data_IF_421724843753
#
_entry.id   IF_421724843753
#
_cell.length_a   1.000
_cell.length_b   1.000
_cell.length_c   1.000
_cell.angle_alpha   90.00
_cell.angle_beta   90.00
_cell.angle_gamma   90.00
#
_symmetry.space_group_name_H-M   'P 1'
#
loop_
_entity.id
_entity.type
_entity.pdbx_description
1 polymer ?
#
# COMPACT_ATOMS: atom_id res chain seq x y z
N UNK A 1 -16.08 -10.65 16.13
CA UNK A 1 -16.11 -10.59 14.67
C UNK A 1 -15.96 -12.25 14.40
N UNK A 2 -16.06 -12.82 13.01
CA UNK A 2 -16.70 -13.80 12.22
C UNK A 2 -15.09 -14.44 12.09
N UNK A 3 -14.60 -15.91 11.92
CA UNK A 3 -13.51 -16.51 12.04
C UNK A 3 -12.37 -15.91 10.87
N UNK A 4 -13.18 -15.69 9.62
CA UNK A 4 -12.41 -14.61 8.57
C UNK A 4 -12.18 -13.42 9.34
N UNK A 5 -12.77 -12.83 9.87
CA UNK A 5 -12.21 -11.52 10.35
C UNK A 5 -10.98 -11.41 11.56
N UNK A 6 -11.08 -12.57 12.57
CA UNK A 6 -10.34 -13.21 13.23
C UNK A 6 -9.39 -13.40 12.37
N UNK A 7 -8.82 -14.27 11.28
CA UNK A 7 -7.70 -14.29 10.92
C UNK A 7 -7.75 -13.89 10.05
N UNK A 8 -8.17 -12.51 9.22
CA UNK A 8 -7.67 -11.62 8.53
C UNK A 8 -6.89 -10.46 9.69
N UNK A 9 -7.10 -9.82 10.67
CA UNK A 9 -6.87 -9.36 11.56
C UNK A 9 -5.26 -9.98 12.20
N UNK A 10 -5.19 -11.39 11.79
CA UNK A 10 -3.81 -12.16 12.49
C UNK A 10 -2.80 -11.78 11.52
N UNK A 11 -3.54 -12.15 10.09
CA UNK A 11 -2.80 -12.09 9.05
C UNK A 11 -2.38 -10.66 8.69
N UNK A 12 -3.11 -9.74 9.13
CA UNK A 12 -3.07 -8.27 8.35
C UNK A 12 -3.88 -8.09 7.03
N UNK A 13 -4.39 -9.30 6.49
CA UNK A 13 -4.71 -8.95 5.68
C UNK A 13 -6.21 -10.14 4.96
N UNK A 14 -6.77 -9.79 4.43
CA UNK A 14 -7.80 -10.92 3.39
C UNK A 14 -8.35 -10.20 1.75
N UNK A 15 -9.03 -11.35 1.27
CA UNK A 15 -9.48 -10.79 -0.22
C UNK A 15 -10.63 -11.79 0.28
N UNK A 16 -11.53 -10.19 -0.31
CA UNK A 16 -13.39 -10.49 -0.76
C UNK A 16 -13.54 -11.26 -2.04
N UNK A 17 -13.99 -12.32 -2.73
CA UNK A 17 -14.80 -12.69 -3.43
C UNK A 17 -16.29 -12.84 -3.78
N UNK A 18 -17.01 -12.00 -4.96
CA UNK A 18 -18.30 -12.49 -5.26
C UNK A 18 -18.95 -10.88 -5.47
N UNK A 19 -20.15 -11.18 -5.65
CA UNK A 19 -21.11 -9.45 -5.91
C UNK A 19 -21.50 -9.31 -5.17
N UNK A 20 -21.35 -7.99 -4.69
CA UNK A 20 -21.84 -7.19 -3.95
C UNK A 20 -23.57 -7.67 -3.44
N UNK A 21 -23.59 -8.13 -2.11
CA UNK A 21 -24.79 -8.09 -1.46
C UNK A 21 -25.39 -9.84 -1.86
N UNK A 22 -24.33 -10.34 -2.30
CA UNK A 22 -24.47 -11.90 -2.33
C UNK A 22 -23.49 -13.05 -1.66
N UNK A 23 -23.88 -14.22 -1.31
CA UNK A 23 -22.69 -15.23 -0.47
C UNK A 23 -21.32 -15.03 -1.65
N UNK A 24 -20.78 -15.03 -0.83
CA UNK A 24 -18.96 -15.34 -1.41
C UNK A 24 -17.84 -16.01 -0.94
N UNK A 25 -16.75 -15.69 -0.86
CA UNK A 25 -15.35 -16.41 -0.24
C UNK A 25 -14.63 -15.12 0.02
N UNK A 26 -14.36 -15.45 1.30
CA UNK A 26 -13.52 -14.63 2.08
C UNK A 26 -11.71 -15.69 2.05
N UNK A 27 -10.77 -14.78 1.41
CA UNK A 27 -9.07 -16.03 1.28
C UNK A 27 -8.68 -15.23 2.36
N UNK A 28 -7.98 -15.82 2.87
CA UNK A 28 -6.78 -15.55 4.20
C UNK A 28 -5.70 -15.89 3.89
N UNK A 29 -4.52 -15.25 3.66
CA UNK A 29 -3.15 -15.50 2.97
C UNK A 29 -2.10 -15.90 4.20
N UNK A 30 -1.03 -16.90 4.34
CA UNK A 30 -0.07 -17.75 5.34
C UNK A 30 1.09 -18.08 4.47
N UNK A 31 1.72 -17.27 4.93
CA UNK A 31 3.65 -17.66 4.39
C UNK A 31 3.27 -19.10 5.11
N UNK A 32 4.09 -19.90 4.51
CA UNK A 32 4.63 -21.23 5.27
C UNK A 32 6.04 -21.45 4.86
N UNK A 33 6.72 -20.49 4.02
CA UNK A 33 7.83 -20.80 3.26
C UNK A 33 8.41 -19.84 2.21
N UNK A 34 9.53 -19.58 2.16
CA UNK A 34 9.69 -18.09 0.97
C UNK A 34 9.31 -18.37 -0.09
N UNK A 35 8.99 -19.75 -0.73
CA UNK A 35 8.42 -20.16 -1.82
C UNK A 35 6.36 -20.27 -1.66
N UNK A 36 6.22 -20.34 -0.51
CA UNK A 36 5.20 -21.53 -0.73
C UNK A 36 4.13 -20.66 0.78
N UNK A 37 2.72 -20.12 -0.27
CA UNK A 37 1.69 -19.20 -0.18
C UNK A 37 0.78 -20.11 0.19
N UNK A 38 -0.09 -20.55 1.56
CA UNK A 38 -1.54 -21.28 2.01
C UNK A 38 -2.71 -19.83 1.60
N UNK A 39 -3.62 -20.12 0.93
CA UNK A 39 -4.71 -19.60 1.09
C UNK A 39 -5.66 -20.33 2.57
N UNK A 40 -6.35 -19.98 3.32
CA UNK A 40 -7.73 -20.23 3.52
C UNK A 40 -9.03 -19.49 3.50
N UNK A 41 -9.70 -20.52 3.45
CA UNK A 41 -10.91 -19.71 2.40
C UNK A 41 -12.12 -20.04 3.74
N UNK A 42 -13.13 -18.95 3.24
CA UNK A 42 -13.98 -18.88 4.38
C UNK A 42 -15.61 -18.45 3.55
N UNK A 43 -16.28 -18.72 4.13
CA UNK A 43 -17.65 -18.50 3.09
C UNK A 43 -17.94 -17.15 4.05
N UNK A 44 -18.87 -16.72 3.02
CA UNK A 44 -18.85 -14.80 3.69
C UNK A 44 -20.86 -14.57 3.06
N UNK A 45 -21.68 -14.57 4.26
CA UNK A 45 -23.16 -14.41 4.12
C UNK A 45 -22.94 -13.41 2.68
N UNK A 46 -22.72 -12.21 2.65
CA UNK A 46 -22.77 -11.20 1.85
C UNK A 46 -21.38 -10.97 1.97
N UNK A 47 -20.84 -10.50 0.50
CA UNK A 47 -19.95 -9.53 0.14
C UNK A 47 -20.40 -8.65 0.02
N UNK A 48 -19.34 -7.43 1.18
CA UNK A 48 -19.92 -5.86 1.22
C UNK A 48 -19.33 -5.24 -0.15
N UNK A 49 -20.43 -3.94 -0.48
CA UNK A 49 -20.15 -3.61 -1.38
C UNK A 49 -19.17 -2.69 -1.14
N UNK A 50 -17.65 -2.80 -2.50
CA UNK A 50 -16.19 -1.84 -2.63
C UNK A 50 -16.78 -0.65 -2.07
N UNK A 51 -15.92 0.22 -1.43
CA UNK A 51 -15.67 1.43 -1.12
C UNK A 51 -15.36 2.15 -2.76
N UNK A 52 -16.54 3.31 -2.93
CA UNK A 52 -16.31 4.15 -3.85
C UNK A 52 -14.81 4.48 -4.35
N UNK A 53 -14.01 4.32 -5.66
CA UNK A 53 -13.01 4.12 -6.26
C UNK A 53 -12.67 5.33 -6.38
N UNK A 54 -11.92 5.94 -6.02
CA UNK A 54 -11.37 7.41 -6.53
C UNK A 54 -11.09 7.79 -7.73
N UNK A 55 -10.89 8.73 -8.59
CA UNK A 55 -10.92 8.93 -9.58
C UNK A 55 -9.50 8.68 -10.08
N UNK A 56 -9.26 9.17 -11.23
CA UNK A 56 -7.29 8.78 -11.54
C UNK A 56 -6.74 9.52 -11.11
N UNK A 57 -7.43 11.08 -12.01
CA UNK A 57 -6.86 12.56 -11.60
C UNK A 57 -7.20 13.03 -10.00
N UNK A 58 -7.95 12.34 -9.58
CA UNK A 58 -7.98 12.73 -8.21
C UNK A 58 -7.31 11.88 -7.25
N UNK A 59 -7.14 10.96 -7.38
CA UNK A 59 -6.29 10.03 -6.53
C UNK A 59 -4.58 10.57 -7.00
N UNK A 60 -4.57 11.08 -8.22
CA UNK A 60 -3.25 11.33 -8.74
C UNK A 60 -2.76 12.52 -7.98
N UNK A 61 -3.86 13.79 -8.02
CA UNK A 61 -3.56 14.87 -7.30
C UNK A 61 -3.64 14.71 -5.45
N UNK A 62 -4.23 14.27 -5.05
CA UNK A 62 -4.48 13.59 -3.42
C UNK A 62 -3.21 12.77 -2.98
N UNK A 63 -2.36 11.77 -3.60
CA UNK A 63 -0.92 11.85 -4.02
C UNK A 63 -0.14 12.72 -3.82
N UNK A 64 -0.13 13.71 -4.85
CA UNK A 64 1.00 14.96 -5.12
C UNK A 64 0.65 15.74 -4.26
N UNK A 65 -0.94 16.28 -3.45
CA UNK A 65 -0.89 16.95 -2.37
C UNK A 65 -0.03 16.18 -1.24
N UNK A 66 -0.07 15.09 -1.15
CA UNK A 66 -0.09 14.54 0.24
C UNK A 66 1.63 14.25 0.52
N UNK A 67 2.39 14.07 -0.83
CA UNK A 67 3.84 14.19 -1.14
C UNK A 67 4.23 15.75 -0.54
N UNK A 68 3.74 16.58 -1.23
CA UNK A 68 4.11 18.20 -1.22
C UNK A 68 4.13 18.56 0.22
N UNK A 69 2.53 18.30 1.25
CA UNK A 69 2.33 18.19 2.69
C UNK A 69 3.80 17.34 3.22
N UNK A 70 3.87 16.18 3.16
CA UNK A 70 5.07 15.35 3.75
C UNK A 70 6.16 16.29 3.58
N UNK A 71 6.83 16.47 2.24
CA UNK A 71 8.09 17.06 2.12
C UNK A 71 8.08 18.47 2.61
N UNK A 72 7.11 19.40 2.97
CA UNK A 72 6.50 20.68 3.79
C UNK A 72 6.95 20.30 5.72
N UNK A 73 6.74 19.50 5.62
CA UNK A 73 6.40 18.80 6.84
C UNK A 73 8.00 17.85 7.39
N UNK A 74 9.01 17.66 6.42
CA UNK A 74 9.98 16.82 6.84
C UNK A 74 11.31 18.12 6.27
N UNK A 75 11.26 18.91 5.50
CA UNK A 75 12.05 20.06 5.62
C UNK A 75 12.64 20.68 6.20
N UNK A 76 11.61 20.03 7.72
CA UNK A 76 11.75 20.46 9.34
C UNK A 76 12.54 19.65 9.98
N UNK A 77 12.97 18.43 9.42
CA UNK A 77 12.89 17.09 10.46
C UNK A 77 14.15 16.67 9.78
N UNK A 78 14.94 16.43 8.81
CA UNK A 78 15.67 15.55 8.17
C UNK A 78 17.49 16.02 8.26
N UNK A 79 17.50 17.33 8.96
CA UNK A 79 18.94 17.56 9.35
C UNK A 79 19.77 16.48 10.58
N UNK A 80 18.80 15.87 10.99
CA UNK A 80 19.73 15.14 12.41
C UNK A 80 19.19 13.55 11.83
N UNK A 81 20.64 12.64 11.72
CA UNK A 81 20.48 11.18 11.89
C UNK A 81 21.32 10.67 10.88
N UNK A 82 22.60 11.10 10.15
CA UNK A 82 23.36 10.65 9.73
C UNK A 82 24.85 9.67 10.04
N UNK A 83 24.34 9.36 11.51
CA UNK A 83 25.60 8.60 12.30
C UNK A 83 24.90 7.25 12.56
N UNK A 84 24.97 6.40 11.49
CA UNK A 84 24.32 4.88 11.83
C UNK A 84 23.86 4.12 11.11
N UNK A 85 23.38 4.55 9.86
CA UNK A 85 22.96 3.81 9.00
C UNK A 85 24.30 2.87 8.19
N UNK A 86 23.47 1.01 8.25
CA UNK A 86 24.38 0.60 7.95
C UNK A 86 24.69 0.17 6.34
N UNK A 87 23.46 0.67 5.83
CA UNK A 87 23.42 0.68 4.06
C UNK A 87 22.51 2.14 3.50
N UNK A 88 22.96 2.32 2.32
CA UNK A 88 22.27 3.72 1.64
C UNK A 88 21.45 3.42 1.99
N UNK A 89 20.40 4.75 1.98
CA UNK A 89 18.94 4.18 2.13
C UNK A 89 18.53 4.80 0.74
N UNK A 90 19.72 5.57 -0.38
CA UNK A 90 19.27 4.92 -1.42
C UNK A 90 19.06 3.53 -2.58
N UNK A 91 19.95 2.65 -1.88
CA UNK A 91 20.05 1.60 -2.24
C UNK A 91 18.89 0.53 -1.73
N UNK A 92 18.02 0.96 -0.69
CA UNK A 92 17.64 0.27 0.38
C UNK A 92 15.77 0.72 -0.36
N UNK A 93 15.93 1.84 -1.07
CA UNK A 93 14.67 2.52 -1.89
C UNK A 93 15.02 1.64 -3.36
N UNK A 94 15.90 1.41 -3.70
CA UNK A 94 16.08 0.85 -5.17
C UNK A 94 15.68 -0.60 -5.08
N UNK A 95 16.28 -1.52 -3.64
CA UNK A 95 15.83 -2.80 -3.91
C UNK A 95 14.32 -2.80 -3.50
N UNK A 96 13.84 -1.91 -2.47
CA UNK A 96 12.34 -1.85 -2.26
C UNK A 96 11.23 -1.54 -3.51
N UNK A 97 12.00 -0.78 -4.98
CA UNK A 97 11.14 -0.57 -6.30
C UNK A 97 11.68 -1.92 -6.84
N UNK A 98 12.55 -2.25 -6.52
CA UNK A 98 12.92 -3.88 -7.46
C UNK A 98 12.05 -4.72 -7.05
N UNK A 99 11.57 -5.00 -5.68
CA UNK A 99 10.72 -5.95 -5.50
C UNK A 99 9.38 -5.50 -5.96
N UNK A 100 8.65 -4.49 -5.90
CA UNK A 100 7.54 -3.92 -6.47
C UNK A 100 7.62 -4.46 -7.71
N UNK A 101 8.40 -4.13 -8.90
CA UNK A 101 8.20 -4.53 -10.26
C UNK A 101 8.45 -5.60 -10.53
N UNK A 102 8.62 -6.58 -9.97
CA UNK A 102 8.68 -8.32 -10.04
C UNK A 102 6.70 -8.31 -10.42
N UNK A 103 6.26 -7.79 -10.15
CA UNK A 103 4.72 -7.76 -10.65
C UNK A 103 4.89 -7.23 -12.19
N UNK A 104 4.04 -7.93 -13.62
CA UNK A 104 4.18 -7.45 -14.31
C UNK A 104 2.84 -6.80 -14.73
N UNK A 105 2.46 -5.74 -15.09
CA UNK A 105 1.17 -5.34 -15.69
C UNK A 105 0.59 -5.85 -17.02
N UNK A 106 -0.44 -6.07 -17.40
CA UNK A 106 -1.46 -6.52 -18.58
C UNK A 106 -1.28 -5.52 -19.19
N UNK A 107 -0.75 -5.88 -20.76
CA UNK A 107 -0.25 -5.02 -21.71
C UNK A 107 -1.64 -4.17 -22.37
N UNK A 108 -3.07 -4.56 -21.59
CA UNK A 108 -4.65 -3.66 -21.67
C UNK A 108 -4.18 -2.52 -21.01
N UNK A 109 -2.76 -2.14 -20.16
CA UNK A 109 -2.82 -1.16 -18.71
C UNK A 109 -2.91 0.10 -19.72
N UNK A 110 -3.91 1.23 -19.12
CA UNK A 110 -3.49 2.73 -19.43
C UNK A 110 -2.40 2.98 -18.93
N UNK A 111 -1.67 4.04 -20.31
CA UNK A 111 -0.27 4.33 -19.72
C UNK A 111 -0.29 5.39 -18.58
N UNK A 112 -1.28 5.85 -18.53
CA UNK A 112 -1.43 7.24 -17.35
C UNK A 112 -1.56 6.27 -15.71
N UNK A 113 -2.37 5.39 -15.94
CA UNK A 113 -2.95 4.43 -14.62
C UNK A 113 -1.58 3.58 -14.28
N UNK A 114 -0.57 3.08 -15.40
CA UNK A 114 0.86 2.33 -15.16
C UNK A 114 1.88 3.26 -14.58
N UNK A 115 1.79 4.95 -14.74
CA UNK A 115 2.76 5.76 -14.44
C UNK A 115 2.51 6.51 -12.74
N UNK A 116 1.36 6.16 -12.73
CA UNK A 116 0.56 6.65 -11.69
C UNK A 116 0.62 5.07 -10.16
N UNK A 117 0.81 4.13 -10.65
CA UNK A 117 1.08 2.86 -10.09
C UNK A 117 2.71 3.29 -9.77
N UNK A 118 3.32 3.76 -11.08
CA UNK A 118 5.04 3.17 -10.84
C UNK A 118 5.26 4.69 -9.95
N UNK A 119 4.98 5.85 -9.65
CA UNK A 119 4.76 6.99 -8.94
C UNK A 119 4.46 6.37 -7.40
N UNK A 120 3.34 5.79 -7.46
CA UNK A 120 2.30 4.78 -5.76
C UNK A 120 3.61 3.92 -5.03
N UNK A 121 4.45 3.52 -6.29
CA UNK A 121 5.57 2.06 -5.73
C UNK A 121 7.04 2.83 -5.10
N UNK A 122 7.29 4.23 -5.81
CA UNK A 122 8.11 4.69 -5.51
C UNK A 122 8.24 5.31 -4.24
N UNK A 123 6.86 5.69 -3.85
CA UNK A 123 6.79 6.58 -2.68
C UNK A 123 6.27 6.08 -1.37
N UNK A 124 5.79 4.67 -2.02
CA UNK A 124 5.96 3.71 -0.68
C UNK A 124 7.78 3.05 -0.76
N UNK A 125 8.13 2.81 -1.66
CA UNK A 125 9.33 2.41 -1.18
C UNK A 125 9.91 3.04 -0.32
N UNK A 126 10.02 4.40 -0.28
CA UNK A 126 10.77 5.74 0.41
C UNK A 126 10.34 5.96 1.77
N UNK A 127 8.29 5.35 1.88
CA UNK A 127 8.19 5.54 3.59
C UNK A 127 8.46 4.26 4.20
N UNK A 128 8.89 2.95 3.26
CA UNK A 128 8.92 1.71 4.07
C UNK A 128 11.17 1.60 4.55
N UNK A 129 11.37 2.21 3.58
CA UNK A 129 12.86 2.61 3.74
C UNK A 129 13.05 3.36 5.43
N UNK A 130 12.34 4.33 5.03
CA UNK A 130 11.92 5.85 6.17
C UNK A 130 11.51 5.09 7.77
N UNK A 131 10.54 4.03 7.28
CA UNK A 131 9.85 3.41 8.76
C UNK A 131 11.05 2.75 9.18
N UNK A 132 12.16 2.24 8.82
CA UNK A 132 13.40 1.22 9.37
C UNK A 132 14.22 2.05 9.48
N UNK A 133 14.46 3.06 9.17
CA UNK A 133 15.54 4.30 9.87
C UNK A 133 14.99 4.59 11.29
N UNK A 134 14.34 4.38 11.94
CA UNK A 134 13.94 5.78 13.20
C UNK A 134 15.15 5.21 14.37
N UNK A 135 15.37 6.31 14.78
CA UNK A 135 16.45 6.80 15.97
C UNK A 135 15.76 6.02 17.33
N UNK A 136 16.31 5.30 18.27
CA UNK A 136 16.40 5.40 19.72
C UNK A 136 15.44 6.02 20.36
N UNK A 137 14.96 7.24 20.24
CA UNK A 137 14.49 7.84 21.16
C UNK A 137 12.54 7.97 20.17
N UNK A 138 12.65 7.64 19.05
CA UNK A 138 11.23 7.00 18.47
C UNK A 138 11.20 5.36 19.06
N UNK A 139 11.45 4.97 20.01
CA UNK A 139 11.85 3.70 20.72
C UNK A 139 10.57 3.87 21.42
N UNK A 140 10.18 4.84 22.43
CA UNK A 140 8.89 5.06 22.91
C UNK A 140 7.56 4.55 22.10
N UNK A 141 6.83 4.35 23.13
CA UNK A 141 5.45 3.81 22.31
C UNK A 141 4.36 5.34 21.56
N UNK A 142 4.81 6.34 22.37
CA UNK A 142 4.51 7.65 21.92
C UNK A 142 4.69 8.20 20.86
N UNK A 143 6.32 8.21 20.67
CA UNK A 143 7.28 8.48 19.67
C UNK A 143 6.67 7.75 18.28
N UNK A 144 6.50 6.36 18.24
CA UNK A 144 5.84 5.48 17.24
C UNK A 144 4.52 5.91 16.75
N UNK A 145 3.86 6.13 17.73
CA UNK A 145 2.25 6.13 17.32
C UNK A 145 1.92 7.71 16.88
N UNK A 146 3.07 9.03 17.18
CA UNK A 146 2.69 10.26 16.60
C UNK A 146 3.34 10.26 15.39
N UNK A 147 4.68 9.38 14.78
CA UNK A 147 5.17 9.05 13.71
C UNK A 147 4.23 8.49 12.49
N UNK A 148 3.65 7.31 13.22
CA UNK A 148 2.42 6.50 12.31
C UNK A 148 1.48 7.61 12.07
N UNK A 149 0.81 8.07 13.06
CA UNK A 149 0.00 9.07 12.27
C UNK A 149 0.48 10.43 11.49
N UNK A 150 1.68 10.72 11.97
CA UNK A 150 2.31 11.97 10.85
C UNK A 150 1.89 11.13 9.37
N UNK A 151 2.29 9.50 9.09
CA UNK A 151 2.65 9.28 7.53
C UNK A 151 1.42 8.43 7.21
N UNK A 152 0.82 8.26 8.20
CA UNK A 152 -0.76 7.96 7.64
C UNK A 152 -1.51 8.23 6.63
N UNK A 153 -1.61 10.07 6.39
CA UNK A 153 -2.06 10.31 5.38
C UNK A 153 -1.31 10.20 3.94
N UNK A 154 -0.09 9.88 4.14
CA UNK A 154 0.37 9.79 2.56
C UNK A 154 0.32 8.09 2.42
N UNK A 155 -0.05 7.48 3.14
CA UNK A 155 0.04 5.38 2.83
C UNK A 155 -1.41 5.75 2.43
N UNK A 156 -2.43 6.77 2.99
CA UNK A 156 -3.80 6.53 2.43
C UNK A 156 -3.93 7.01 0.76
N UNK A 157 -2.96 8.43 0.73
CA UNK A 157 -3.24 8.82 -0.59
C UNK A 157 -2.59 7.77 -1.56
N UNK A 158 -1.31 6.93 -1.27
CA UNK A 158 -0.41 6.19 -2.26
C UNK A 158 -1.56 4.57 -2.30
N UNK A 159 -2.08 4.30 -1.32
CA UNK A 159 -3.53 3.26 -1.52
C UNK A 159 -4.44 4.12 -2.11
N UNK A 160 -5.19 5.12 -1.70
CA UNK A 160 -5.84 5.51 -3.46
C UNK A 160 -5.56 5.51 -4.77
N UNK A 161 -4.29 6.35 -4.75
CA UNK A 161 -3.80 5.86 -5.67
C UNK A 161 -3.62 4.80 -6.76
N UNK A 162 -2.87 3.75 -6.37
CA UNK A 162 -3.20 2.02 -6.21
C UNK A 162 -4.28 1.74 -6.54
N UNK A 163 -5.29 1.97 -5.93
CA UNK A 163 -6.65 2.02 -5.98
C UNK A 163 -7.82 2.40 -7.44
N UNK A 164 -7.15 3.68 -7.79
CA UNK A 164 -7.91 4.46 -8.71
C UNK A 164 -6.98 3.93 -10.14
N UNK A 165 -6.24 3.88 -10.13
CA UNK A 165 -5.07 3.44 -11.36
C UNK A 165 -5.66 1.33 -11.51
N UNK A 166 -6.00 0.52 -10.46
CA UNK A 166 -6.48 -0.64 -10.64
C UNK A 166 -7.81 -0.74 -11.21
N UNK A 167 -8.53 0.14 -10.77
CA UNK A 167 -9.64 0.34 -11.70
C UNK A 167 -9.79 0.83 -12.77
N UNK A 168 -8.98 1.82 -13.15
CA UNK A 168 -8.89 2.23 -14.50
C UNK A 168 -8.57 1.38 -15.22
N UNK A 169 -7.81 0.52 -14.94
CA UNK A 169 -7.19 -0.76 -15.85
C UNK A 169 -8.22 -1.92 -16.00
N UNK A 170 -9.16 -2.35 -14.80
CA UNK A 170 -9.99 -3.06 -14.85
C UNK A 170 -11.08 -2.76 -15.62
N UNK A 171 -11.76 -1.35 -15.77
CA UNK A 171 -12.52 -0.80 -16.48
C UNK A 171 -11.85 -0.98 -18.39
N UNK A 172 -10.74 -0.24 -18.35
CA UNK A 172 -10.12 -0.30 -19.84
C UNK A 172 -10.33 -1.74 -20.27
N UNK A 173 -10.03 -2.37 -19.58
CA UNK A 173 -10.06 -4.17 -20.21
C UNK A 173 -11.51 -4.64 -20.44
N UNK A 174 -12.92 -4.30 -19.63
CA UNK A 174 -13.94 -4.50 -19.94
C UNK A 174 -14.21 -3.78 -21.27
N UNK A 175 -13.34 -3.06 -21.82
CA UNK A 175 -14.15 -2.06 -23.02
C UNK A 175 -13.12 -2.82 -24.15
N UNK A 176 -11.99 -3.64 -23.85
CA UNK A 176 -11.34 -3.77 -25.28
C UNK A 176 -11.88 -5.57 -25.87
#
# INVERSE_FOLDING_TARGET
GTALARAAVAAGEAVLAGAPGTPGLGFVPSVEGPDVLRWTLFAVPAVPEPPAEPGLGEAEFAMREAVRDAATRVGRVLTVGAGGRTADPREQIAAEIAEHARHRYPDSMPERAARILDSADQVAAILTVAGRGAEPDAASATGQATREQALRPLWAAVRAARLGAVAAAVRAGHHA
#
